data_IF_729596742602
#
_entry.id   IF_729596742602
#
_cell.length_a   1.000
_cell.length_b   1.000
_cell.length_c   1.000
_cell.angle_alpha   90.00
_cell.angle_beta   90.00
_cell.angle_gamma   90.00
#
_symmetry.space_group_name_H-M   'P 1'
#
loop_
_entity.id
_entity.type
_entity.pdbx_description
1 polymer ?
#
# COMPACT_ATOMS: atom_id res chain seq x y z
N UNK A 1 17.74 12.01 8.41
CA UNK A 1 18.54 11.16 7.11
C UNK A 1 18.08 11.71 5.94
N UNK A 2 16.57 10.80 5.61
CA UNK A 2 15.69 10.87 3.92
C UNK A 2 15.91 12.24 3.57
N UNK A 3 16.15 13.32 4.20
CA UNK A 3 15.37 14.77 3.83
C UNK A 3 16.98 15.14 3.08
N UNK A 4 18.01 14.32 3.89
CA UNK A 4 19.48 15.23 3.48
C UNK A 4 19.99 14.19 1.98
N UNK A 5 19.62 13.03 2.51
CA UNK A 5 19.73 12.13 0.95
C UNK A 5 19.06 12.67 0.07
N UNK A 6 17.65 12.98 -0.09
CA UNK A 6 16.99 13.65 -1.05
C UNK A 6 17.61 14.91 -1.86
N UNK A 7 17.94 15.85 -0.93
CA UNK A 7 19.16 16.83 -1.49
C UNK A 7 19.80 16.74 -2.35
N UNK A 8 20.60 15.36 -1.36
CA UNK A 8 22.28 14.93 -2.16
C UNK A 8 21.85 14.41 -3.60
N UNK A 9 20.53 14.10 -3.96
CA UNK A 9 20.71 13.32 -4.89
C UNK A 9 19.50 13.91 -5.88
N UNK A 10 18.36 14.50 -5.57
CA UNK A 10 17.68 15.07 -7.10
C UNK A 10 17.91 15.41 -7.92
N UNK A 11 19.19 16.04 -7.88
CA UNK A 11 19.53 17.16 -8.97
C UNK A 11 20.46 15.77 -9.40
N UNK A 12 21.44 15.44 -9.56
CA UNK A 12 22.13 14.59 -10.16
C UNK A 12 21.33 12.94 -10.93
N UNK A 13 19.97 13.08 -10.12
CA UNK A 13 19.00 12.02 -10.47
C UNK A 13 18.38 12.72 -11.76
N UNK A 14 17.97 13.70 -11.44
CA UNK A 14 17.22 14.30 -12.81
C UNK A 14 18.00 14.36 -13.81
N UNK A 15 19.50 14.92 -13.74
CA UNK A 15 20.36 15.24 -14.86
C UNK A 15 20.30 13.61 -15.23
N UNK A 16 20.77 12.44 -14.55
CA UNK A 16 20.77 11.45 -15.26
C UNK A 16 19.29 10.85 -16.08
N UNK A 17 18.23 11.50 -15.41
CA UNK A 17 16.91 11.06 -16.45
C UNK A 17 16.74 11.22 -17.43
N UNK A 18 17.09 13.35 -17.41
CA UNK A 18 16.96 13.69 -18.80
C UNK A 18 17.99 13.48 -20.20
N UNK A 19 19.46 13.08 -19.56
CA UNK A 19 20.54 12.29 -20.45
C UNK A 19 19.51 10.55 -21.12
N UNK A 20 19.63 9.89 -20.22
CA UNK A 20 18.56 8.63 -20.50
C UNK A 20 17.92 8.97 -21.74
N UNK A 21 16.90 9.66 -21.40
CA UNK A 21 15.72 10.28 -21.89
C UNK A 21 16.24 10.51 -23.74
N UNK A 22 17.29 11.11 -23.78
CA UNK A 22 18.35 11.10 -24.78
C UNK A 22 17.34 13.00 -25.33
N UNK A 23 16.47 13.78 -24.63
CA UNK A 23 16.34 15.14 -24.35
C UNK A 23 17.13 15.82 -23.58
N UNK A 24 16.61 17.26 -24.48
CA UNK A 24 17.58 18.64 -23.12
C UNK A 24 16.60 18.72 -22.33
N UNK A 25 16.62 19.38 -21.24
CA UNK A 25 16.09 20.38 -20.36
C UNK A 25 15.03 21.29 -21.14
N UNK A 26 15.23 21.94 -21.88
CA UNK A 26 14.30 22.96 -22.94
C UNK A 26 12.78 22.05 -23.37
N UNK A 27 13.39 20.81 -23.87
CA UNK A 27 12.69 19.73 -24.11
C UNK A 27 11.28 19.56 -23.21
N UNK A 28 11.38 19.86 -22.09
CA UNK A 28 10.27 19.52 -20.92
C UNK A 28 9.30 20.51 -21.11
N UNK A 29 7.77 20.55 -20.88
CA UNK A 29 6.94 20.63 -21.04
C UNK A 29 5.96 20.94 -19.94
N UNK A 30 6.37 20.17 -18.57
CA UNK A 30 5.77 20.59 -17.42
C UNK A 30 6.90 19.94 -16.15
N UNK A 31 6.65 20.21 -15.11
CA UNK A 31 7.36 19.79 -14.06
C UNK A 31 6.29 18.99 -12.98
N UNK A 32 6.28 17.67 -12.85
CA UNK A 32 5.24 16.65 -12.18
C UNK A 32 6.18 16.46 -10.73
N UNK A 33 5.43 16.88 -9.46
CA UNK A 33 5.75 16.38 -8.47
C UNK A 33 4.80 15.44 -7.27
N UNK A 34 5.68 14.83 -6.31
CA UNK A 34 4.61 14.37 -5.29
C UNK A 34 4.41 15.67 -4.43
N UNK A 35 3.02 16.28 -4.50
CA UNK A 35 2.50 16.80 -3.16
C UNK A 35 2.83 16.43 -1.51
N UNK A 36 2.23 15.31 -1.68
CA UNK A 36 1.92 14.10 -0.56
C UNK A 36 1.25 13.09 -0.81
N UNK A 37 0.77 12.61 0.41
CA UNK A 37 1.22 12.29 1.33
C UNK A 37 3.05 11.87 1.54
N UNK A 38 3.55 11.61 2.61
CA UNK A 38 4.62 11.55 2.91
C UNK A 38 5.67 12.53 3.63
N UNK A 39 6.61 11.83 4.13
CA UNK A 39 7.55 12.14 4.99
C UNK A 39 8.17 13.85 4.87
N UNK A 40 7.77 14.97 5.49
CA UNK A 40 7.82 16.35 5.23
C UNK A 40 9.23 17.01 5.10
N UNK A 41 10.04 16.53 5.24
CA UNK A 41 11.63 16.99 5.12
C UNK A 41 12.03 16.53 4.00
N UNK A 42 11.05 14.86 2.88
CA UNK A 42 11.48 14.51 2.27
C UNK A 42 11.00 15.32 0.88
N UNK A 43 9.24 15.38 1.21
CA UNK A 43 8.46 16.10 0.29
C UNK A 43 8.84 18.21 0.29
N UNK A 44 9.46 18.30 1.27
CA UNK A 44 9.80 19.66 1.36
C UNK A 44 11.24 19.76 0.17
N UNK A 45 12.19 18.79 0.30
CA UNK A 45 12.97 19.03 -0.71
C UNK A 45 12.84 18.83 -1.97
N UNK A 46 11.91 17.76 -2.54
CA UNK A 46 11.43 17.56 -3.53
C UNK A 46 10.36 18.86 -4.25
N UNK A 47 9.61 19.01 -3.60
CA UNK A 47 8.38 20.64 -3.77
C UNK A 47 9.56 21.51 -4.03
N UNK A 48 10.57 21.95 -3.30
CA UNK A 48 11.06 23.34 -3.54
C UNK A 48 12.27 23.08 -5.03
N UNK A 49 12.87 21.82 -4.77
CA UNK A 49 13.08 21.64 -6.50
C UNK A 49 12.64 21.80 -7.00
N UNK A 50 11.51 20.72 -7.32
CA UNK A 50 10.46 21.11 -8.66
C UNK A 50 10.07 22.11 -8.79
N UNK A 51 9.79 23.42 -7.97
CA UNK A 51 9.50 24.81 -8.09
C UNK A 51 10.44 25.92 -9.11
N UNK A 52 11.82 25.69 -8.17
CA UNK A 52 12.93 25.88 -8.45
C UNK A 52 13.09 25.51 -10.39
N UNK A 53 13.15 24.63 -10.57
CA UNK A 53 13.19 23.55 -12.11
C UNK A 53 11.94 24.11 -12.85
N UNK A 54 10.93 24.09 -12.55
CA UNK A 54 9.94 24.80 -12.89
C UNK A 54 9.53 26.17 -13.57
N UNK A 55 10.12 26.76 -12.28
CA UNK A 55 10.12 28.21 -12.82
C UNK A 55 11.63 28.67 -13.69
N UNK A 56 12.48 28.19 -13.49
CA UNK A 56 14.07 28.34 -14.50
C UNK A 56 13.81 28.04 -15.59
N UNK A 57 12.77 27.21 -15.91
CA UNK A 57 12.44 26.26 -17.60
C UNK A 57 11.42 27.11 -18.03
N UNK A 58 10.22 28.33 -17.20
CA UNK A 58 9.03 28.55 -17.23
C UNK A 58 7.88 27.71 -17.84
N UNK A 59 8.14 26.74 -17.09
CA UNK A 59 6.91 25.50 -17.93
C UNK A 59 6.15 25.76 -16.90
N UNK A 60 4.94 24.44 -16.04
CA UNK A 60 4.12 24.61 -15.65
C UNK A 60 4.65 23.19 -14.94
N UNK A 61 4.07 23.39 -13.28
CA UNK A 61 3.89 23.10 -12.31
C UNK A 61 2.90 22.10 -12.10
N UNK A 62 2.99 20.54 -11.63
CA UNK A 62 1.86 19.79 -11.64
C UNK A 62 2.24 19.36 -9.85
N UNK A 63 0.98 19.37 -9.59
CA UNK A 63 1.29 18.50 -8.10
C UNK A 63 0.27 17.36 -8.22
N UNK A 64 0.89 16.07 -7.26
CA UNK A 64 0.52 15.10 -7.71
C UNK A 64 0.15 14.19 -6.26
N UNK A 65 -0.93 13.84 -6.25
CA UNK A 65 -0.94 13.31 -4.70
C UNK A 65 -0.72 11.87 -4.98
N UNK A 66 0.40 10.74 -3.93
CA UNK A 66 0.92 9.86 -4.01
C UNK A 66 0.11 8.80 -3.79
N UNK A 67 -1.39 8.77 -3.01
CA UNK A 67 -2.30 7.76 -2.74
C UNK A 67 -2.81 7.79 -4.18
N UNK A 68 -3.45 8.25 -4.65
CA UNK A 68 -4.21 8.90 -5.98
C UNK A 68 -2.98 7.97 -7.34
N UNK A 69 -1.82 8.71 -7.44
CA UNK A 69 -0.88 7.53 -8.18
C UNK A 69 -0.83 6.28 -8.07
N UNK A 70 -1.08 5.67 -7.00
CA UNK A 70 -1.18 4.26 -6.51
C UNK A 70 -2.16 3.85 -7.42
N UNK A 71 -4.08 4.43 -6.99
CA UNK A 71 -4.55 3.83 -7.57
C UNK A 71 -4.77 4.05 -9.33
N UNK A 72 -4.38 5.35 -9.75
CA UNK A 72 -4.37 5.54 -11.26
C UNK A 72 -3.05 4.38 -11.34
N UNK A 73 -2.28 3.41 -11.10
CA UNK A 73 -1.29 3.07 -11.46
C UNK A 73 -1.78 1.72 -12.13
N UNK A 74 -3.77 1.34 -12.00
CA UNK A 74 -4.54 0.69 -12.88
C UNK A 74 -4.48 0.47 -14.43
N UNK A 75 -4.37 2.21 -14.83
CA UNK A 75 -5.04 2.97 -16.00
C UNK A 75 -3.40 2.80 -17.31
N UNK A 76 -1.58 2.47 -16.71
CA UNK A 76 -0.90 2.23 -16.95
C UNK A 76 -0.67 1.22 -18.38
N UNK A 77 -0.65 1.02 -19.14
CA UNK A 77 -0.81 0.01 -20.39
C UNK A 77 0.72 -0.43 -21.05
N UNK A 78 1.34 -1.33 -20.88
CA UNK A 78 2.41 -1.50 -21.45
C UNK A 78 2.38 -2.61 -22.74
N UNK A 79 1.26 -2.77 -22.96
CA UNK A 79 0.73 -3.39 -23.97
C UNK A 79 -0.74 -3.79 -24.44
N UNK A 80 -1.01 -4.39 -25.71
CA UNK A 80 -2.73 -4.73 -25.74
C UNK A 80 -3.81 -5.36 -24.92
N UNK A 81 -2.35 -6.52 -24.60
CA UNK A 81 -2.63 -7.78 -24.11
C UNK A 81 -2.73 -7.39 -22.00
N UNK A 82 -2.46 -6.33 -21.89
CA UNK A 82 -3.08 -6.07 -20.12
C UNK A 82 -4.25 -5.88 -19.57
N UNK A 83 -4.46 -6.15 -18.58
CA UNK A 83 -5.49 -6.48 -18.33
C UNK A 83 -6.68 -4.61 -18.44
N UNK A 84 -7.99 -4.93 -18.78
CA UNK A 84 -8.59 -3.35 -18.56
C UNK A 84 -8.59 -2.72 -17.54
N UNK A 85 -8.41 -1.22 -17.73
CA UNK A 85 -8.28 -0.63 -16.38
C UNK A 85 -9.76 -0.31 -15.55
N UNK A 86 -9.99 -0.48 -14.65
CA UNK A 86 -11.45 -0.63 -13.83
C UNK A 86 -12.04 0.62 -14.30
N UNK A 87 -13.55 0.18 -14.90
CA UNK A 87 -14.21 1.19 -15.89
C UNK A 87 -14.99 2.21 -13.96
N UNK A 88 -14.87 3.16 -14.46
CA UNK A 88 -15.74 4.35 -13.59
C UNK A 88 -17.29 4.36 -13.51
N UNK A 89 -17.84 4.65 -11.68
CA UNK A 89 -17.02 4.06 -10.87
C UNK A 89 -16.41 2.88 -10.42
N UNK A 90 -15.56 3.01 -9.55
CA UNK A 90 -14.75 1.29 -9.12
C UNK A 90 -14.43 1.96 -7.39
N UNK A 91 -14.35 0.63 -6.75
CA UNK A 91 -13.91 0.77 -5.22
C UNK A 91 -12.01 -0.05 -5.28
N UNK A 92 -11.42 1.08 -4.51
CA UNK A 92 -10.78 0.70 -4.75
C UNK A 92 -10.17 0.43 -2.84
N UNK A 93 -9.54 -0.73 -2.90
CA UNK A 93 -8.52 -0.86 -1.48
C UNK A 93 -6.96 -0.38 -1.93
N UNK A 94 -6.93 0.74 -0.98
CA UNK A 94 -5.49 0.94 -1.27
C UNK A 94 -4.82 0.99 0.16
N UNK A 95 -4.05 0.21 0.36
CA UNK A 95 -3.19 -0.42 1.34
C UNK A 95 -1.79 -0.39 1.39
N UNK A 96 -1.16 0.33 2.08
CA UNK A 96 0.33 0.31 2.04
C UNK A 96 0.98 0.54 3.40
N UNK A 97 2.56 0.38 3.42
CA UNK A 97 2.76 0.61 4.76
C UNK A 97 2.60 2.11 5.84
N UNK A 98 2.11 2.90 5.07
CA UNK A 98 1.01 3.69 6.08
C UNK A 98 -0.08 4.52 5.45
N UNK A 99 -0.52 3.94 5.31
CA UNK A 99 -2.02 4.27 4.45
C UNK A 99 -2.96 2.81 4.39
N UNK A 100 -4.64 3.03 4.88
CA UNK A 100 -5.57 2.08 4.48
C UNK A 100 -6.59 2.63 4.68
N UNK A 101 -7.00 3.02 3.14
CA UNK A 101 -8.48 3.16 2.80
C UNK A 101 -9.01 2.58 1.84
N UNK A 102 -10.21 2.61 2.17
CA UNK A 102 -11.38 2.43 1.08
C UNK A 102 -11.52 3.70 0.40
N UNK A 103 -11.10 3.70 -0.95
CA UNK A 103 -11.59 4.98 -1.78
C UNK A 103 -12.51 4.51 -2.93
N UNK A 104 -13.52 5.26 -3.33
CA UNK A 104 -14.43 4.99 -4.07
C UNK A 104 -13.89 6.23 -5.28
N UNK A 105 -13.85 5.87 -6.29
CA UNK A 105 -12.85 6.24 -7.60
C UNK A 105 -14.22 6.82 -8.46
N UNK A 106 -14.84 7.69 -8.57
CA UNK A 106 -15.68 8.26 -9.90
C UNK A 106 -14.82 8.79 -11.00
N UNK A 107 -13.66 8.93 -10.97
CA UNK A 107 -13.24 9.50 -11.99
C UNK A 107 -11.24 9.53 -11.88
N UNK A 108 -10.94 10.03 -12.73
CA UNK A 108 -8.98 10.72 -12.94
C UNK A 108 -9.39 11.24 -11.49
N UNK A 109 -9.78 12.06 -11.02
CA UNK A 109 -9.01 13.19 -10.12
C UNK A 109 -10.15 13.79 -9.52
N UNK A 110 -11.47 12.38 -9.56
CA UNK A 110 -12.57 12.52 -8.52
C UNK A 110 -12.37 10.89 -7.83
N UNK A 111 -12.20 11.42 -6.45
CA UNK A 111 -12.08 10.09 -5.64
C UNK A 111 -12.39 10.92 -4.35
N UNK A 112 -13.60 9.68 -3.37
CA UNK A 112 -14.05 9.80 -2.12
C UNK A 112 -13.49 8.57 -1.23
N UNK A 113 -12.92 9.28 -0.22
CA UNK A 113 -12.29 7.87 0.89
C UNK A 113 -13.82 7.73 1.26
N UNK A 114 -14.22 6.19 1.44
CA UNK A 114 -15.16 6.10 2.78
C UNK A 114 -14.61 5.33 3.82
N UNK A 115 -14.07 4.79 4.08
CA UNK A 115 -13.11 4.58 5.69
C UNK A 115 -12.02 4.34 5.15
N UNK A 116 -10.77 4.58 6.34
CA UNK A 116 -9.46 5.00 6.55
C UNK A 116 -9.14 4.40 7.92
N UNK A 117 -7.84 4.03 8.11
CA UNK A 117 -7.00 3.83 9.04
C UNK A 117 -7.70 4.94 10.19
N UNK A 118 -7.52 4.74 11.49
CA UNK A 118 -8.08 5.58 12.11
C UNK A 118 -6.48 5.92 13.53
N UNK A 119 -5.58 4.51 13.25
CA UNK A 119 -4.17 4.40 13.84
C UNK A 119 -3.36 4.05 13.11
N UNK A 120 -2.72 2.89 13.41
CA UNK A 120 -1.52 2.59 12.71
C UNK A 120 -2.14 1.96 11.08
N UNK A 121 -1.68 1.91 9.79
CA UNK A 121 -1.94 1.21 8.68
C UNK A 121 -1.85 -0.30 8.85
N UNK A 122 -2.28 -0.64 7.97
CA UNK A 122 -2.23 -2.21 7.95
C UNK A 122 -0.78 -2.98 7.51
N UNK A 123 0.40 -2.29 6.48
CA UNK A 123 1.63 -2.21 6.14
C UNK A 123 2.47 -2.13 7.64
N UNK A 124 2.29 -1.27 8.22
CA UNK A 124 2.83 -0.73 9.52
C UNK A 124 2.22 -1.88 10.71
N UNK A 125 1.37 -2.51 10.55
CA UNK A 125 1.21 -3.48 11.85
C UNK A 125 1.44 -4.63 11.38
N UNK A 126 1.77 -5.23 9.89
CA UNK A 126 2.64 -6.33 10.13
C UNK A 126 4.11 -5.84 10.27
N UNK A 127 4.76 -4.93 9.72
CA UNK A 127 5.72 -4.39 10.07
C UNK A 127 6.39 -4.19 11.68
N UNK A 128 5.47 -4.08 12.40
CA UNK A 128 5.60 -3.80 13.50
C UNK A 128 5.40 -5.09 14.60
N UNK A 129 4.69 -6.46 13.68
CA UNK A 129 4.66 -7.89 14.40
C UNK A 129 5.76 -8.41 13.88
N UNK A 130 6.71 -8.39 12.62
CA UNK A 130 7.38 -9.19 12.34
C UNK A 130 8.92 -8.67 13.04
N UNK A 131 9.01 -7.32 13.55
CA UNK A 131 10.28 -6.57 14.33
C UNK A 131 9.91 -7.29 15.76
N UNK A 132 8.84 -7.45 16.23
CA UNK A 132 8.60 -7.98 17.34
C UNK A 132 9.43 -9.43 17.61
N UNK A 133 8.68 -9.89 16.56
CA UNK A 133 9.06 -11.42 15.92
C UNK A 133 11.14 -11.22 15.31
N UNK A 134 11.63 -10.31 15.37
CA UNK A 134 12.95 -10.33 15.09
C UNK A 134 13.31 -10.69 13.24
N UNK A 135 12.24 -10.60 12.59
CA UNK A 135 12.39 -11.03 11.77
C UNK A 135 12.76 -9.96 10.10
N UNK A 136 13.30 -8.83 11.24
CA UNK A 136 13.71 -7.85 10.57
C UNK A 136 12.53 -7.02 9.81
N UNK A 137 13.34 -6.12 8.40
CA UNK A 137 12.42 -4.88 7.85
C UNK A 137 13.03 -4.97 6.58
N UNK A 138 12.09 -5.02 5.58
CA UNK A 138 10.34 -4.72 5.90
C UNK A 138 10.18 -6.11 6.27
N UNK A 139 9.22 -5.99 7.00
CA UNK A 139 8.77 -7.21 7.70
C UNK A 139 7.75 -8.06 6.88
N UNK A 140 6.52 -7.19 5.95
CA UNK A 140 5.35 -7.42 4.97
C UNK A 140 6.31 -8.84 4.16
N UNK A 141 7.33 -8.77 3.27
CA UNK A 141 7.90 -9.98 2.72
C UNK A 141 8.31 -11.43 3.22
N UNK A 142 8.66 -10.71 4.63
CA UNK A 142 8.86 -11.97 5.24
C UNK A 142 7.75 -12.77 6.04
N UNK A 143 6.78 -12.28 6.37
CA UNK A 143 5.44 -12.40 6.74
C UNK A 143 4.92 -13.47 5.70
N UNK A 144 4.68 -12.65 4.54
CA UNK A 144 3.78 -13.30 3.08
C UNK A 144 4.84 -14.80 2.82
N UNK A 145 6.11 -14.58 3.26
CA UNK A 145 6.93 -16.12 2.40
C UNK A 145 7.02 -16.80 3.86
N UNK A 146 6.59 -16.79 5.19
CA UNK A 146 6.43 -17.82 5.98
C UNK A 146 4.95 -18.06 5.76
N UNK A 147 3.81 -17.63 6.25
CA UNK A 147 2.46 -17.61 6.18
C UNK A 147 2.12 -18.71 5.13
N UNK A 148 2.74 -18.87 4.11
CA UNK A 148 2.41 -19.43 2.86
C UNK A 148 2.49 -21.48 2.92
N UNK A 149 3.33 -21.21 4.57
CA UNK A 149 3.54 -23.19 4.98
C UNK A 149 2.39 -23.03 6.31
N UNK A 150 2.38 -21.81 6.78
CA UNK A 150 1.37 -22.23 8.47
C UNK A 150 0.29 -21.92 7.64
N UNK A 151 -1.06 -22.65 9.31
CA UNK A 151 -2.12 -22.89 9.49
C UNK A 151 -2.46 -21.57 9.40
N UNK A 152 -3.65 -20.69 8.96
CA UNK A 152 -4.04 -19.17 8.58
C UNK A 152 -5.02 -19.23 10.33
N UNK A 153 -5.48 -20.57 10.73
CA UNK A 153 -6.37 -20.30 12.34
C UNK A 153 -5.70 -21.24 13.22
N UNK A 154 -4.44 -21.59 13.46
CA UNK A 154 -3.53 -21.66 14.52
C UNK A 154 -3.52 -20.87 15.47
N UNK A 155 -3.10 -19.56 15.55
CA UNK A 155 -3.54 -18.70 16.64
C UNK A 155 -4.75 -17.19 16.55
N UNK A 156 -5.50 -16.66 17.38
CA UNK A 156 -6.51 -16.07 17.20
C UNK A 156 -5.99 -14.87 18.02
N UNK A 157 -6.43 -13.60 17.37
CA UNK A 157 -5.98 -12.16 17.73
C UNK A 157 -7.32 -11.18 17.82
N UNK A 158 -7.10 -10.25 18.66
CA UNK A 158 -8.51 -9.26 19.08
C UNK A 158 -8.49 -8.94 17.52
N UNK A 159 -9.69 -8.23 16.76
CA UNK A 159 -10.28 -7.96 15.97
C UNK A 159 -10.33 -6.42 16.57
N UNK A 160 -10.12 -5.33 16.28
CA UNK A 160 -11.07 -3.84 16.83
C UNK A 160 -12.08 -3.71 16.18
N UNK A 161 -13.20 -3.66 16.77
CA UNK A 161 -14.75 -3.20 16.80
C UNK A 161 -14.96 -1.89 16.40
N UNK A 162 -14.75 -1.38 15.37
CA UNK A 162 -14.74 0.34 14.46
C UNK A 162 -16.06 0.57 13.86
N UNK A 163 -16.75 1.06 14.17
CA UNK A 163 -18.06 1.33 13.50
C UNK A 163 -17.49 1.92 12.00
N UNK A 164 -18.83 1.79 11.10
CA UNK A 164 -18.82 2.27 9.89
C UNK A 164 -17.66 1.37 9.01
N UNK A 165 -16.92 2.08 7.99
CA UNK A 165 -15.58 1.57 7.22
C UNK A 165 -14.45 2.09 7.71
N UNK A 166 -13.92 2.73 8.76
CA UNK A 166 -12.61 2.71 9.13
C UNK A 166 -12.31 1.54 9.73
N UNK A 167 -11.22 1.41 9.90
CA UNK A 167 -9.73 0.07 10.43
C UNK A 167 -9.39 1.23 11.35
N UNK A 168 -8.74 0.20 12.25
CA UNK A 168 -8.23 0.09 13.20
C UNK A 168 -7.16 -1.31 13.49
N UNK A 169 -5.71 -1.32 13.65
CA UNK A 169 -4.64 -2.07 13.98
C UNK A 169 -3.92 -2.44 15.16
N UNK A 170 -4.26 -1.28 15.92
CA UNK A 170 -3.47 -0.77 17.43
C UNK A 170 -4.10 -2.20 18.08
N UNK A 171 -5.57 -2.59 18.30
CA UNK A 171 -5.74 -3.61 19.31
C UNK A 171 -5.22 -4.96 19.22
N UNK A 172 -5.54 -5.13 17.56
CA UNK A 172 -4.62 -6.27 16.85
C UNK A 172 -3.17 -6.48 17.51
N UNK A 173 -2.15 -5.82 17.52
CA UNK A 173 -0.86 -5.02 17.67
C UNK A 173 -0.74 -5.94 19.58
N UNK A 174 -1.74 -4.72 20.15
CA UNK A 174 -1.63 -4.77 21.32
C UNK A 174 -2.35 -6.54 22.19
N UNK A 175 -3.08 -7.35 21.01
CA UNK A 175 -3.83 -8.41 21.41
C UNK A 175 -2.07 -9.51 21.32
N UNK A 176 -2.13 -9.49 20.28
CA UNK A 176 -0.73 -10.08 19.25
C UNK A 176 0.32 -9.89 20.64
N UNK A 177 1.23 -9.16 20.87
CA UNK A 177 1.97 -8.97 22.03
C UNK A 177 1.87 -9.04 23.06
N UNK A 178 0.74 -9.32 23.95
CA UNK A 178 0.45 -10.04 25.15
C UNK A 178 0.29 -11.17 24.62
N UNK A 179 -0.25 -12.25 24.08
CA UNK A 179 0.22 -13.63 23.70
C UNK A 179 0.90 -13.80 23.37
N UNK A 180 2.05 -13.29 22.31
CA UNK A 180 3.40 -13.68 22.13
C UNK A 180 4.08 -13.33 23.50
N UNK A 181 4.45 -12.59 24.37
CA UNK A 181 4.70 -12.62 25.31
C UNK A 181 4.30 -13.90 26.30
N UNK A 182 3.30 -14.20 26.68
CA UNK A 182 2.56 -15.27 27.65
C UNK A 182 3.18 -17.03 27.10
N UNK A 183 3.49 -16.75 25.69
CA UNK A 183 3.94 -18.12 25.14
C UNK A 183 5.25 -18.14 24.65
N UNK A 184 5.72 -16.97 24.71
CA UNK A 184 7.57 -17.06 24.79
C UNK A 184 8.40 -17.46 26.37
N UNK A 185 7.31 -16.49 27.52
CA UNK A 185 7.30 -17.14 28.96
C UNK A 185 7.16 -18.36 29.24
N UNK A 186 6.40 -19.42 28.88
CA UNK A 186 5.94 -20.76 28.71
C UNK A 186 7.28 -21.28 28.30
N UNK A 187 7.45 -21.22 26.66
CA UNK A 187 8.30 -21.64 26.01
C UNK A 187 9.71 -21.18 25.14
N UNK A 188 10.79 -20.66 25.83
CA UNK A 188 11.39 -19.96 24.93
C UNK A 188 11.65 -19.69 23.38
N UNK A 189 11.23 -21.27 23.28
CA UNK A 189 11.60 -21.67 21.76
C UNK A 189 10.42 -21.64 20.69
N UNK A 190 9.23 -21.00 21.50
CA UNK A 190 8.44 -20.85 20.59
C UNK A 190 7.52 -20.20 19.26
N UNK A 191 8.37 -19.00 19.53
CA UNK A 191 8.89 -18.60 17.84
C UNK A 191 8.98 -19.09 17.05
N UNK A 192 10.49 -19.65 17.20
CA UNK A 192 10.96 -20.68 16.08
C UNK A 192 10.26 -22.04 15.99
N UNK A 193 9.43 -22.82 16.99
CA UNK A 193 8.58 -23.39 16.42
C UNK A 193 7.58 -23.60 15.79
N UNK A 194 6.75 -22.32 16.11
CA UNK A 194 5.64 -21.86 15.24
C UNK A 194 6.21 -20.89 14.42
N UNK A 195 6.86 -20.56 13.57
CA UNK A 195 6.92 -18.91 12.93
C UNK A 195 5.95 -19.29 11.80
N UNK A 196 6.05 -19.94 11.22
CA UNK A 196 4.91 -20.22 9.49
C UNK A 196 3.55 -19.97 10.47
N UNK A 197 2.70 -20.39 11.09
CA UNK A 197 1.58 -20.65 11.88
C UNK A 197 1.44 -19.24 12.47
N UNK A 198 2.36 -18.74 12.99
CA UNK A 198 2.26 -17.04 13.79
C UNK A 198 2.41 -16.29 12.38
N UNK A 199 2.82 -16.34 11.25
CA UNK A 199 3.32 -15.68 10.29
C UNK A 199 1.76 -15.54 9.11
N UNK A 200 0.85 -16.58 8.92
CA UNK A 200 -0.02 -17.45 8.93
C UNK A 200 -1.43 -16.12 9.30
N UNK A 201 -1.45 -16.52 10.81
CA UNK A 201 -2.38 -16.18 11.62
C UNK A 201 -2.00 -14.56 11.55
N UNK A 202 -1.04 -14.09 11.70
CA UNK A 202 -1.07 -12.36 11.67
C UNK A 202 -1.91 -11.85 10.29
N UNK A 203 -1.26 -12.53 9.29
CA UNK A 203 -1.84 -12.20 7.50
C UNK A 203 -2.87 -12.51 7.55
N UNK A 204 -3.51 -13.62 7.91
CA UNK A 204 -4.88 -13.48 7.63
C UNK A 204 -5.86 -12.80 8.34
N UNK A 205 -5.44 -12.20 9.95
CA UNK A 205 -6.33 -11.68 10.76
C UNK A 205 -6.40 -9.83 10.06
N UNK A 206 -5.06 -9.88 9.80
CA UNK A 206 -4.99 -8.36 8.24
C UNK A 206 -6.03 -8.21 7.96
N UNK A 207 -5.45 -9.25 7.11
CA UNK A 207 -6.48 -9.46 5.59
C UNK A 207 -7.91 -9.53 5.55
N UNK A 208 -8.51 -10.06 6.75
CA UNK A 208 -10.14 -10.63 7.24
C UNK A 208 -10.34 -9.06 7.85
N UNK A 209 -9.63 -8.73 8.29
CA UNK A 209 -10.29 -7.18 8.87
C UNK A 209 -10.36 -6.12 7.66
N UNK A 210 -9.29 -6.34 6.34
CA UNK A 210 -9.49 -5.36 5.44
C UNK A 210 -10.52 -5.52 4.61
N UNK A 211 -11.02 -7.00 4.39
CA UNK A 211 -11.60 -7.26 3.47
C UNK A 211 -13.47 -7.63 3.93
N UNK A 212 -13.35 -7.49 5.36
CA UNK A 212 -14.25 -7.10 6.63
C UNK A 212 -14.99 -5.84 5.87
N UNK A 213 -14.40 -4.62 5.66
CA UNK A 213 -15.08 -3.53 5.65
C UNK A 213 -15.05 -2.96 3.96
N UNK A 214 -14.23 -3.85 2.90
CA UNK A 214 -14.35 -3.49 1.96
C UNK A 214 -15.67 -4.04 1.49
N UNK A 215 -15.72 -5.25 1.76
CA UNK A 215 -17.18 -5.78 1.80
C UNK A 215 -18.49 -4.96 2.13
N UNK A 216 -18.41 -4.79 3.27
CA UNK A 216 -19.66 -3.50 3.39
C UNK A 216 -19.39 -2.42 2.44
N UNK A 217 -18.16 -1.91 2.05
CA UNK A 217 -18.14 -0.63 0.82
C UNK A 217 -19.08 -1.16 -0.48
N UNK A 218 -18.39 -2.66 -0.91
CA UNK A 218 -19.06 -2.33 -1.63
C UNK A 218 -20.79 -2.62 -1.49
N UNK A 219 -20.95 -3.53 -0.77
CA UNK A 219 -22.36 -3.32 -0.16
C UNK A 219 -23.29 -2.30 -0.36
N UNK A 220 -22.72 -1.47 0.32
CA UNK A 220 -23.23 -0.31 0.37
C UNK A 220 -23.34 0.80 -0.80
N UNK A 221 -22.72 0.66 -1.13
CA UNK A 221 -22.38 1.44 -2.94
C UNK A 221 -23.04 0.71 -3.78
N UNK A 222 -23.31 -0.55 -4.11
CA UNK A 222 -23.43 -1.30 -4.97
C UNK A 222 -22.65 -2.01 -5.94
N UNK A 223 -21.46 -0.72 -5.90
CA UNK A 223 -20.40 -1.31 -7.26
C UNK A 223 -19.72 -2.79 -6.69
N UNK A 224 -19.88 -3.16 -7.81
CA UNK A 224 -18.90 -4.33 -8.20
C UNK A 224 -17.51 -4.82 -8.95
N UNK A 225 -17.01 -3.37 -9.29
CA UNK A 225 -15.34 -3.04 -9.52
C UNK A 225 -14.86 -2.55 -9.02
N UNK A 226 -13.64 -3.49 -8.18
CA UNK A 226 -13.03 -3.44 -6.91
C UNK A 226 -11.84 -3.82 -7.29
N UNK A 227 -10.74 -2.40 -6.60
CA UNK A 227 -9.32 -2.36 -6.93
C UNK A 227 -8.74 -2.98 -5.99
N UNK A 228 -7.58 -3.20 -5.78
CA UNK A 228 -6.53 -3.12 -5.03
C UNK A 228 -5.03 -2.21 -5.26
N UNK A 229 -4.33 -1.36 -4.20
CA UNK A 229 -3.67 -0.48 -4.58
C UNK A 229 -2.25 -0.48 -3.33
N UNK A 230 -1.49 0.11 -3.78
CA UNK A 230 -0.43 0.13 -2.52
C UNK A 230 0.47 -0.60 -2.72
N UNK A 231 1.56 -0.53 -1.98
CA UNK A 231 2.90 -1.75 -1.65
C UNK A 231 2.11 -2.95 -0.85
N UNK A 232 0.77 -3.02 0.05
CA UNK A 232 0.35 -4.45 0.62
C UNK A 232 -0.03 -4.97 -0.44
N UNK A 233 -0.48 -4.67 -1.60
CA UNK A 233 -1.61 -5.18 -2.98
C UNK A 233 -0.46 -6.36 -3.35
N UNK A 234 0.78 -6.25 -3.11
CA UNK A 234 2.08 -7.03 -3.21
C UNK A 234 1.72 -8.68 -2.82
N UNK A 235 0.80 -8.47 -1.18
CA UNK A 235 0.94 -9.84 -0.65
C UNK A 235 -0.13 -10.60 -1.25
N UNK A 236 0.55 -11.75 -0.97
CA UNK A 236 -0.52 -13.11 -1.15
C UNK A 236 -1.77 -13.72 -0.76
N UNK A 237 -1.89 -13.08 0.48
CA UNK A 237 -2.68 -13.63 1.39
C UNK A 237 -3.70 -12.76 1.14
N UNK A 238 -3.42 -10.93 0.65
CA UNK A 238 -4.86 -10.45 0.15
C UNK A 238 -5.05 -10.84 -1.29
N UNK A 239 -4.29 -11.11 -2.01
CA UNK A 239 -4.52 -11.23 -3.57
C UNK A 239 -5.31 -12.55 -3.55
N UNK A 240 -5.02 -13.74 -2.81
CA UNK A 240 -5.94 -14.73 -2.72
C UNK A 240 -7.60 -14.65 -2.29
N UNK A 241 -7.39 -13.96 -1.18
CA UNK A 241 -8.37 -13.09 -0.56
C UNK A 241 -9.88 -12.22 -1.62
N UNK A 242 -8.96 -11.18 -2.42
CA UNK A 242 -9.50 -10.73 -3.26
C UNK A 242 -10.34 -11.25 -4.30
N UNK A 243 -9.58 -12.72 -4.73
CA UNK A 243 -10.17 -13.79 -6.03
C UNK A 243 -10.99 -14.73 -4.93
N UNK A 244 -10.96 -14.80 -3.97
CA UNK A 244 -11.84 -15.47 -3.29
C UNK A 244 -13.61 -15.17 -3.10
N UNK A 245 -13.20 -13.87 -2.50
CA UNK A 245 -14.25 -12.21 -2.01
C UNK A 245 -14.89 -12.58 -3.99
N UNK A 246 -14.37 -12.14 -4.88
CA UNK A 246 -14.45 -12.02 -6.19
C UNK A 246 -15.21 -12.95 -7.04
N UNK A 247 -15.38 -13.86 -6.78
CA UNK A 247 -15.48 -15.78 -6.84
C UNK A 247 -17.14 -15.97 -5.85
N UNK A 248 -16.98 -15.56 -4.53
CA UNK A 248 -18.17 -15.74 -3.63
C UNK A 248 -19.51 -14.37 -4.13
N UNK A 249 -18.62 -13.29 -3.93
CA UNK A 249 -19.80 -11.85 -4.30
C UNK A 249 -19.89 -11.51 -5.32
N UNK A 250 -19.44 -12.00 -6.67
CA UNK A 250 -19.79 -11.93 -8.10
C UNK A 250 -19.05 -10.35 -8.15
N UNK A 251 -17.85 -10.07 -7.93
CA UNK A 251 -16.92 -8.98 -7.98
C UNK A 251 -16.14 -8.79 -9.26
N UNK A 252 -16.20 -8.32 -10.25
CA UNK A 252 -15.26 -7.97 -10.98
C UNK A 252 -13.81 -7.14 -10.32
N UNK A 253 -12.54 -8.18 -10.35
CA UNK A 253 -11.54 -7.57 -10.12
C UNK A 253 -10.37 -7.46 -10.39
N UNK A 254 -9.44 -5.67 -10.06
CA UNK A 254 -8.55 -5.41 -10.35
C UNK A 254 -7.10 -5.63 -9.45
N UNK A 255 -6.41 -6.48 -10.00
CA UNK A 255 -4.87 -6.44 -9.03
C UNK A 255 -3.57 -6.29 -10.16
N UNK A 256 -3.30 -4.76 -9.62
CA UNK A 256 -2.09 -4.66 -10.54
C UNK A 256 -0.42 -5.75 -10.41
N UNK A 257 -0.12 -5.20 -11.05
CA UNK A 257 0.96 -5.98 -11.90
C UNK A 257 2.13 -5.44 -9.97
N UNK A 258 2.70 -6.92 -9.76
CA UNK A 258 3.82 -6.85 -8.91
C UNK A 258 5.13 -5.60 -9.29
N UNK A 259 5.18 -5.20 -10.49
CA UNK A 259 6.12 -3.82 -10.45
C UNK A 259 5.54 -2.42 -10.03
N UNK A 260 3.62 -2.19 -10.22
CA UNK A 260 3.14 -1.63 -9.59
C UNK A 260 2.55 -1.23 -8.37
N UNK A 261 3.11 -2.27 -7.46
CA UNK A 261 2.48 -2.16 -6.24
C UNK A 261 3.06 -1.32 -5.13
N UNK A 262 4.77 -1.41 -5.10
CA UNK A 262 5.64 -0.08 -4.46
C UNK A 262 6.01 1.13 -5.18
N UNK A 263 6.15 1.84 -3.67
CA UNK A 263 6.43 2.77 -4.37
C UNK A 263 7.46 3.47 -5.06
N UNK A 264 8.68 2.61 -5.02
CA UNK A 264 10.12 2.68 -6.08
C UNK A 264 9.55 1.90 -6.97
N UNK A 265 8.25 1.46 -7.44
CA UNK A 265 7.73 0.93 -8.74
C UNK A 265 7.03 2.51 -9.26
N UNK A 266 6.26 3.42 -8.90
CA UNK A 266 6.31 4.95 -9.43
C UNK A 266 7.24 5.60 -9.99
N UNK A 267 7.98 5.64 -9.29
CA UNK A 267 9.23 6.22 -10.08
C UNK A 267 9.78 6.03 -11.10
N UNK A 268 9.72 4.40 -10.98
CA UNK A 268 10.49 4.29 -12.90
C UNK A 268 9.12 4.31 -13.93
N UNK A 269 7.70 5.06 -13.42
CA UNK A 269 6.92 5.41 -14.70
C UNK A 269 7.10 6.80 -15.00
#
# INVERSE_FOLDING_TARGET
MASRAHQQNVVPVVDQAIARAGIKKEDLCAVAFTRGPGLMGSLLVGVSFAKGFARSLNIPLIDVNHLQGHVMAHFIKESDDDQSAPPFPFICLLVSGGNSQIVKVNAYNDMQVLGQTIDDAAGEAIDKCAKVLEWGYPGGPVVDKYARQGNPKAFTFAEPHIQGMDYSFSGFKTSFLYSLRKWVAEDPDFVEKNKYDLAASIEYTIVDILMKKLRMAVKQTGIKYVAVAGGVSANNGLRNAFRDHAQRFGWTIYIPKFSYTTDLSLIHI
#
